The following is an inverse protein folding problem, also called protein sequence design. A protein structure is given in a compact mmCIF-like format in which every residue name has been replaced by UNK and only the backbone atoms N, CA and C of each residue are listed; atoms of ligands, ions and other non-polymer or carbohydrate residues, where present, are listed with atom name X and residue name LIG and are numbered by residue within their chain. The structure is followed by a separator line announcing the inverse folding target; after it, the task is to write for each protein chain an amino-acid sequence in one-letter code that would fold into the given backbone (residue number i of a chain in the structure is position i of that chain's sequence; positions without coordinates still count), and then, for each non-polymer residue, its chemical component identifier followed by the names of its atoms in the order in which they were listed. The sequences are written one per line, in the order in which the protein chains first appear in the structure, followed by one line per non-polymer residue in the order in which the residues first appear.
data_IF_796701735185
#
_entry.id   IF_796701735185
#
_cell.length_a   1.000
_cell.length_b   1.000
_cell.length_c   1.000
_cell.angle_alpha   90.00
_cell.angle_beta   90.00
_cell.angle_gamma   90.00
#
_symmetry.space_group_name_H-M   'P 1'
#
loop_
_entity.id
_entity.type
_entity.pdbx_description
1 polymer ?
#
# COMPACT_ATOMS: atom_id res chain seq x y z
N UNK A 1 -39.47 -7.66 27.36
CA UNK A 1 -39.19 -6.80 26.55
C UNK A 1 -38.70 -5.24 26.64
N UNK A 2 -37.75 -5.24 25.78
CA UNK A 2 -36.05 -4.45 26.05
C UNK A 2 -36.54 -2.68 26.05
N UNK A 3 -35.07 -2.35 26.87
CA UNK A 3 -34.57 -0.95 26.77
C UNK A 3 -34.88 0.23 25.36
N UNK A 4 -35.23 1.24 25.37
CA UNK A 4 -35.22 2.14 24.86
C UNK A 4 -35.13 2.88 24.85
N UNK A 5 -33.82 4.40 25.09
CA UNK A 5 -33.32 5.66 25.42
C UNK A 5 -33.46 6.14 26.43
N UNK A 6 -31.81 5.33 26.79
CA UNK A 6 -30.74 6.21 27.99
C UNK A 6 -29.94 6.96 27.35
N UNK A 7 -29.62 7.65 26.31
CA UNK A 7 -28.57 8.15 25.63
C UNK A 7 -28.71 9.79 24.50
N UNK A 8 -29.69 10.40 25.24
CA UNK A 8 -30.21 11.81 25.18
C UNK A 8 -30.55 12.78 25.33
N UNK A 9 -29.74 12.86 26.50
CA UNK A 9 -30.18 14.57 27.41
C UNK A 9 -28.69 14.93 28.06
N UNK A 10 -27.05 14.80 27.43
CA UNK A 10 -26.18 15.30 27.77
C UNK A 10 -25.63 16.00 27.25
N UNK A 11 -25.94 16.12 26.37
CA UNK A 11 -25.41 17.05 25.25
C UNK A 11 -25.83 18.56 24.51
N UNK A 12 -26.63 19.14 25.63
CA UNK A 12 -27.35 20.26 25.38
C UNK A 12 -27.01 21.50 26.05
N UNK A 13 -26.40 21.56 27.64
CA UNK A 13 -26.03 21.70 28.52
C UNK A 13 -24.13 22.84 28.54
N UNK A 14 -23.74 22.55 27.08
CA UNK A 14 -21.90 23.28 27.33
C UNK A 14 -22.16 23.91 25.79
N UNK A 15 -22.79 25.20 25.30
CA UNK A 15 -23.23 26.28 24.12
C UNK A 15 -23.66 27.22 24.74
N UNK A 16 -23.19 27.41 26.39
CA UNK A 16 -24.37 28.68 26.63
C UNK A 16 -23.40 29.44 27.46
N UNK A 17 -21.75 29.64 26.99
CA UNK A 17 -21.06 30.75 27.95
C UNK A 17 -19.64 30.96 27.20
N UNK A 18 -19.92 31.17 25.93
CA UNK A 18 -19.15 32.14 25.04
C UNK A 18 -19.38 33.27 24.51
N UNK A 19 -19.84 33.84 25.07
CA UNK A 19 -19.87 35.56 24.68
C UNK A 19 -19.56 36.72 25.42
N UNK A 20 -18.51 37.05 25.76
CA UNK A 20 -17.98 37.70 26.67
C UNK A 20 -16.92 38.93 25.62
N UNK A 21 -17.22 40.10 25.09
CA UNK A 21 -16.53 40.52 23.98
C UNK A 21 -15.18 41.09 24.28
N UNK A 22 -14.81 41.29 26.06
CA UNK A 22 -13.52 41.65 26.30
C UNK A 22 -12.42 40.67 25.95
N UNK A 23 -12.37 38.89 26.08
CA UNK A 23 -11.54 38.03 26.00
C UNK A 23 -11.19 37.94 24.63
N UNK A 24 -10.89 38.98 23.44
CA UNK A 24 -10.77 39.12 22.16
C UNK A 24 -9.36 39.87 21.86
N UNK A 25 -8.95 40.78 23.15
CA UNK A 25 -7.93 41.57 22.79
C UNK A 25 -6.71 41.36 23.72
N UNK A 26 -6.55 40.45 24.94
CA UNK A 26 -5.19 40.22 25.69
C UNK A 26 -5.29 38.41 25.35
N UNK A 27 -5.14 38.32 23.97
CA UNK A 27 -3.72 36.68 24.28
C UNK A 27 -2.61 36.87 24.20
N UNK A 28 -1.96 36.57 25.29
CA UNK A 28 -0.58 36.50 25.51
C UNK A 28 -0.28 35.72 25.13
N UNK A 29 0.88 35.95 24.28
CA UNK A 29 1.80 35.10 23.22
C UNK A 29 2.41 34.39 24.08
N UNK A 30 2.39 33.74 25.41
CA UNK A 30 3.18 33.11 25.85
C UNK A 30 2.36 31.84 26.61
N UNK A 31 0.78 32.40 26.97
CA UNK A 31 -0.08 30.86 26.69
C UNK A 31 -0.33 30.46 25.60
N UNK A 32 -0.37 31.14 24.68
CA UNK A 32 -0.32 30.42 23.31
C UNK A 32 0.33 29.07 22.99
N UNK A 33 1.73 29.26 23.29
CA UNK A 33 2.94 28.57 22.92
C UNK A 33 3.21 27.50 24.09
N UNK A 34 2.47 27.95 25.27
CA UNK A 34 2.20 26.75 26.65
C UNK A 34 1.52 25.76 26.32
N UNK A 35 -0.05 26.26 25.71
CA UNK A 35 -1.04 25.69 25.51
C UNK A 35 -0.54 24.70 24.27
N UNK A 36 -0.25 25.06 22.97
CA UNK A 36 0.51 24.21 21.98
C UNK A 36 1.74 23.06 22.18
N UNK A 37 2.11 23.48 23.18
CA UNK A 37 2.87 22.67 23.77
C UNK A 37 2.32 21.49 24.81
N UNK A 38 1.59 21.66 25.55
CA UNK A 38 0.53 20.42 26.30
C UNK A 38 -0.48 20.14 25.24
N UNK A 39 -0.89 20.23 24.68
CA UNK A 39 -1.97 19.52 23.41
C UNK A 39 -0.83 18.91 22.52
N UNK A 40 0.34 19.12 21.96
CA UNK A 40 1.56 18.71 21.15
C UNK A 40 1.69 17.00 22.03
N UNK A 41 1.91 17.35 23.56
CA UNK A 41 2.24 16.40 24.80
C UNK A 41 0.87 15.28 24.53
N UNK A 42 0.00 15.97 24.49
CA UNK A 42 -1.58 15.28 24.81
C UNK A 42 -2.18 14.45 23.41
N UNK A 43 -1.69 14.77 22.29
CA UNK A 43 -2.18 14.98 20.81
C UNK A 43 -1.09 14.11 20.05
N UNK A 44 0.29 14.55 20.58
CA UNK A 44 1.24 13.89 19.20
C UNK A 44 1.52 12.54 19.21
N UNK A 45 0.68 11.63 19.23
CA UNK A 45 0.81 10.09 19.02
C UNK A 45 0.17 10.09 17.73
N UNK A 46 -0.07 10.63 16.49
CA UNK A 46 -0.62 10.32 15.13
C UNK A 46 -0.67 11.76 14.14
N UNK A 47 0.84 11.69 13.82
CA UNK A 47 1.39 11.97 12.83
C UNK A 47 2.91 12.39 12.87
N UNK A 48 3.50 11.07 12.47
CA UNK A 48 5.47 11.49 12.16
C UNK A 48 5.72 11.03 11.32
N UNK A 49 5.78 11.62 10.24
CA UNK A 49 6.53 11.12 9.02
C UNK A 49 7.68 11.10 9.82
N UNK A 50 8.57 10.12 8.49
CA UNK A 50 10.29 9.89 8.90
C UNK A 50 10.87 11.05 9.78
N UNK A 51 11.65 10.40 10.46
CA UNK A 51 12.69 11.64 11.03
C UNK A 51 14.28 10.21 10.89
N UNK A 52 14.67 11.02 9.87
CA UNK A 52 15.99 9.79 9.22
C UNK A 52 17.16 10.09 10.42
N UNK A 53 17.52 9.50 11.12
CA UNK A 53 18.75 9.20 12.42
C UNK A 53 19.90 8.55 11.55
N UNK A 54 20.78 9.82 10.97
CA UNK A 54 21.97 9.06 10.30
C UNK A 54 23.02 10.48 10.09
N UNK A 55 22.83 11.45 11.54
CA UNK A 55 24.25 12.30 11.60
C UNK A 55 23.97 12.17 12.72
N UNK A 56 25.36 12.09 13.62
CA UNK A 56 25.65 12.24 15.11
C UNK A 56 26.50 11.13 15.60
N UNK A 57 27.48 11.01 14.74
CA UNK A 57 29.03 10.47 15.13
C UNK A 57 30.03 11.56 14.67
N UNK A 58 30.79 12.04 15.27
CA UNK A 58 32.02 13.19 14.55
C UNK A 58 32.32 14.01 15.60
N UNK A 59 32.66 13.74 16.25
CA UNK A 59 33.88 14.94 17.26
C UNK A 59 34.58 14.50 18.56
N UNK A 60 35.90 13.60 18.41
CA UNK A 60 37.06 14.37 19.61
C UNK A 60 37.64 12.77 19.47
N UNK A 61 39.19 13.48 19.39
CA UNK A 61 40.30 13.05 20.04
C UNK A 61 41.67 12.64 18.97
N UNK A 62 41.94 13.58 18.49
CA UNK A 62 43.67 13.41 17.76
C UNK A 62 44.38 12.45 19.11
N UNK A 63 45.12 11.26 18.05
CA UNK A 63 46.78 11.24 18.60
C UNK A 63 47.51 10.47 18.00
N UNK A 64 48.81 10.85 17.59
CA UNK A 64 49.56 10.12 16.88
C UNK A 64 50.54 8.72 17.30
N UNK A 65 51.01 7.44 16.40
CA UNK A 65 52.17 7.32 16.28
C UNK A 65 52.37 6.13 14.79
N UNK A 66 53.34 6.25 14.44
CA UNK A 66 54.03 6.27 13.38
C UNK A 66 54.47 4.48 13.26
N UNK A 67 55.05 3.83 12.41
CA UNK A 67 56.24 3.17 11.97
C UNK A 67 55.35 1.61 11.54
N UNK A 68 55.91 0.91 10.61
CA UNK A 68 56.08 -0.38 10.21
C UNK A 68 55.51 -1.43 9.53
N UNK A 69 56.04 -1.41 8.48
CA UNK A 69 55.97 -3.14 7.86
C UNK A 69 55.16 -3.75 6.88
N UNK A 70 55.22 -3.91 5.62
CA UNK A 70 55.41 -4.74 4.64
C UNK A 70 53.71 -5.80 4.58
N UNK A 71 53.08 -5.57 3.47
CA UNK A 71 52.65 -6.85 2.69
C UNK A 71 51.48 -7.79 3.50
N UNK A 72 50.14 -7.89 2.44
CA UNK A 72 49.69 -9.26 3.00
C UNK A 72 48.72 -8.93 2.15
N UNK A 73 48.04 -9.53 1.23
CA UNK A 73 47.12 -9.56 0.16
C UNK A 73 46.03 -9.97 0.96
N UNK A 74 44.34 -9.84 -0.09
CA UNK A 74 43.63 -10.65 0.10
C UNK A 74 42.42 -9.86 1.16
N UNK A 75 40.81 -9.65 0.58
CA UNK A 75 39.85 -9.90 1.33
C UNK A 75 38.88 -8.79 1.63
N UNK A 76 38.39 -8.15 0.74
CA UNK A 76 37.53 -6.79 1.22
C UNK A 76 36.55 -6.89 0.32
N UNK A 77 35.27 -7.33 0.14
CA UNK A 77 34.26 -7.78 -0.37
C UNK A 77 33.32 -5.99 -0.25
N UNK A 78 32.76 -5.64 -0.95
CA UNK A 78 32.05 -4.58 -0.94
C UNK A 78 30.78 -4.64 -0.66
N UNK A 79 29.88 -3.35 0.17
CA UNK A 79 29.53 -2.97 0.23
C UNK A 79 28.26 -3.80 0.49
N UNK A 80 27.75 -4.51 1.71
CA UNK A 80 26.26 -5.10 1.49
C UNK A 80 25.40 -4.12 1.93
N UNK A 81 25.33 -3.01 1.28
CA UNK A 81 24.30 -2.07 1.13
C UNK A 81 22.59 -2.79 -0.33
N UNK A 82 22.42 -4.14 0.48
CA UNK A 82 21.30 -4.70 -0.09
C UNK A 82 20.83 -5.49 0.46
N UNK A 83 19.22 -5.02 0.40
CA UNK A 83 18.29 -5.49 0.55
C UNK A 83 18.12 -5.84 2.18
N UNK A 84 18.01 -5.56 3.27
CA UNK A 84 16.73 -5.64 4.71
C UNK A 84 15.68 -5.62 4.52
N UNK A 85 14.92 -7.11 3.69
CA UNK A 85 13.72 -7.00 3.57
C UNK A 85 13.43 -7.12 5.01
N UNK A 86 12.75 -5.87 5.35
CA UNK A 86 11.61 -5.55 6.73
C UNK A 86 11.13 -6.98 6.98
N UNK A 87 10.97 -7.62 8.02
CA UNK A 87 10.60 -8.97 8.87
C UNK A 87 9.17 -7.77 9.01
N UNK A 88 8.39 -7.75 8.09
CA UNK A 88 7.09 -7.14 8.17
C UNK A 88 6.20 -8.16 9.21
N UNK A 89 5.64 -7.78 10.14
CA UNK A 89 4.31 -8.33 10.76
C UNK A 89 3.77 -9.81 9.50
N UNK A 90 3.56 -10.42 9.88
CA UNK A 90 2.92 -11.55 8.83
C UNK A 90 0.87 -11.32 9.36
N UNK A 91 0.35 -11.35 8.63
CA UNK A 91 -1.34 -10.37 8.71
C UNK A 91 -1.55 -11.85 9.23
N UNK A 92 -2.32 -12.02 9.94
CA UNK A 92 -3.14 -13.59 10.29
C UNK A 92 -4.52 -13.00 10.26
N UNK A 93 -5.32 -14.80 10.14
CA UNK A 93 -7.03 -14.18 9.39
C UNK A 93 -7.69 -13.76 10.78
N UNK A 94 -6.85 -13.42 11.76
CA UNK A 94 -7.34 -12.85 12.93
C UNK A 94 -7.58 -11.00 12.80
N UNK A 95 -6.09 -10.99 12.32
CA UNK A 95 -6.10 -9.40 11.49
C UNK A 95 -6.79 -9.18 10.52
N UNK A 96 -7.34 -10.02 9.52
CA UNK A 96 -7.78 -10.06 8.32
C UNK A 96 -9.56 -9.45 8.96
N UNK A 97 -9.68 -10.35 9.74
CA UNK A 97 -10.92 -10.06 10.17
C UNK A 97 -11.71 -9.09 10.85
N UNK A 98 -10.67 -8.30 11.68
CA UNK A 98 -10.64 -7.02 12.29
C UNK A 98 -11.57 -5.87 11.48
N UNK A 99 -11.14 -5.77 10.45
CA UNK A 99 -11.84 -4.79 9.73
C UNK A 99 -12.36 -5.12 8.31
N UNK A 100 -12.81 -4.39 7.58
CA UNK A 100 -13.62 -4.77 6.35
C UNK A 100 -12.50 -4.41 5.14
N UNK A 101 -11.82 -3.55 5.71
CA UNK A 101 -10.19 -3.13 4.85
C UNK A 101 -9.65 -3.95 4.80
N UNK A 102 -9.31 -4.80 5.84
CA UNK A 102 -8.04 -5.96 5.59
C UNK A 102 -8.82 -7.16 4.71
N UNK A 103 -10.12 -7.49 4.49
CA UNK A 103 -10.42 -8.62 4.27
C UNK A 103 -10.37 -8.20 2.46
N UNK A 104 -10.37 -6.83 2.21
CA UNK A 104 -10.24 -6.68 1.06
C UNK A 104 -8.79 -6.24 0.31
N UNK A 105 -8.38 -5.45 1.34
CA UNK A 105 -6.82 -5.74 1.31
C UNK A 105 -5.99 -7.33 1.14
N UNK A 106 -6.32 -7.87 1.52
CA UNK A 106 -5.39 -9.46 1.72
C UNK A 106 -6.08 -9.91 0.58
N UNK A 107 -7.24 -9.81 0.02
CA UNK A 107 -7.70 -10.62 -1.28
C UNK A 107 -8.93 -11.50 -0.89
N UNK A 108 -9.35 -11.35 0.30
CA UNK A 108 -10.22 -12.40 0.92
C UNK A 108 -9.76 -13.28 1.67
N UNK A 109 -8.40 -12.99 1.74
CA UNK A 109 -7.36 -14.14 2.42
C UNK A 109 -6.33 -14.92 1.61
N UNK A 110 -6.83 -14.71 0.44
CA UNK A 110 -5.44 -15.43 -0.96
C UNK A 110 -4.02 -14.40 -0.12
N UNK A 111 -4.23 -13.64 0.71
CA UNK A 111 -2.76 -13.02 0.47
C UNK A 111 -2.59 -13.27 1.98
N UNK A 112 -2.96 -14.24 2.79
CA UNK A 112 -2.38 -15.19 3.42
C UNK A 112 -1.74 -16.85 3.39
N UNK A 113 -1.80 -16.43 2.25
CA UNK A 113 -1.27 -17.71 1.42
C UNK A 113 0.99 -17.95 1.90
N UNK A 114 0.69 -19.29 2.11
CA UNK A 114 2.70 -19.40 2.62
C UNK A 114 3.19 -19.06 1.41
N UNK A 115 3.14 -19.39 0.37
CA UNK A 115 3.79 -20.12 -0.59
C UNK A 115 3.85 -18.88 -1.61
N UNK A 116 2.79 -17.90 -2.37
CA UNK A 116 3.13 -17.24 -2.90
C UNK A 116 1.97 -16.20 -3.07
N UNK A 117 1.55 -15.36 -2.04
CA UNK A 117 0.52 -14.41 -1.92
C UNK A 117 -0.39 -14.14 -3.02
N UNK A 118 0.46 -13.19 -4.14
CA UNK A 118 0.44 -12.54 -5.09
C UNK A 118 -0.27 -13.36 -6.21
N UNK A 119 0.79 -14.69 -6.47
CA UNK A 119 -0.14 -16.11 -7.28
C UNK A 119 -1.27 -16.32 -6.91
N UNK A 120 -1.86 -16.49 -5.77
CA UNK A 120 -3.24 -16.74 -5.39
C UNK A 120 -3.93 -16.02 -5.55
N UNK A 121 -3.48 -14.39 -5.10
CA UNK A 121 -4.62 -13.19 -5.27
C UNK A 121 -4.89 -12.92 -7.11
N UNK A 122 -3.93 -13.10 -8.03
CA UNK A 122 -4.04 -13.23 -9.31
C UNK A 122 -5.45 -14.04 -9.96
N UNK A 123 -4.30 -15.42 -9.16
CA UNK A 123 -5.63 -16.74 -9.38
C UNK A 123 -7.28 -16.77 -9.19
N UNK A 124 -7.22 -15.80 -7.91
CA UNK A 124 -8.45 -15.21 -7.36
C UNK A 124 -9.12 -14.78 -8.32
N UNK A 125 -8.61 -13.61 -8.74
CA UNK A 125 -8.93 -12.51 -10.01
C UNK A 125 -9.05 -13.06 -11.21
N UNK A 126 -8.83 -14.11 -11.74
CA UNK A 126 -8.97 -15.10 -13.11
C UNK A 126 -10.23 -15.87 -12.54
N UNK A 127 -10.32 -16.46 -11.84
CA UNK A 127 -11.23 -17.37 -11.34
C UNK A 127 -12.55 -16.06 -11.09
N UNK A 128 -12.54 -15.38 -10.10
CA UNK A 128 -13.78 -14.41 -9.65
C UNK A 128 -14.04 -13.98 -11.16
N UNK A 129 -13.31 -13.39 -12.37
CA UNK A 129 -13.78 -12.78 -13.45
C UNK A 129 -14.66 -14.24 -14.63
N UNK A 130 -14.27 -15.24 -13.94
CA UNK A 130 -14.91 -16.11 -14.81
C UNK A 130 -16.21 -16.04 -14.49
N UNK A 131 -16.36 -16.01 -12.90
CA UNK A 131 -17.85 -16.50 -12.32
C UNK A 131 -18.65 -15.55 -12.40
N UNK A 132 -17.99 -14.25 -12.30
CA UNK A 132 -18.72 -13.08 -12.65
C UNK A 132 -19.98 -12.40 -13.68
N UNK A 133 -18.71 -12.95 -14.74
CA UNK A 133 -18.57 -12.52 -16.31
C UNK A 133 -20.04 -12.75 -16.66
N UNK A 134 -20.90 -14.02 -16.25
CA UNK A 134 -22.41 -14.54 -17.34
C UNK A 134 -23.07 -13.14 -16.55
N UNK A 135 -22.74 -12.37 -15.47
CA UNK A 135 -24.27 -11.67 -14.68
C UNK A 135 -23.46 -10.09 -14.88
N UNK A 136 -22.36 -9.49 -15.22
CA UNK A 136 -22.13 -7.89 -15.50
C UNK A 136 -21.84 -7.80 -17.17
N UNK A 137 -22.00 -6.74 -17.33
CA UNK A 137 -22.35 -6.13 -18.26
C UNK A 137 -20.31 -5.37 -18.63
N UNK A 138 -20.26 -5.27 -20.22
CA UNK A 138 -18.89 -4.34 -19.69
C UNK A 138 -19.17 -3.17 -19.33
N UNK A 139 -20.05 -2.62 -19.36
CA UNK A 139 -20.42 -1.33 -18.31
C UNK A 139 -20.28 -1.93 -16.96
N UNK A 140 -20.53 -2.76 -16.47
CA UNK A 140 -20.68 -3.17 -14.85
C UNK A 140 -19.15 -3.47 -14.61
N UNK A 141 -18.00 -4.40 -15.42
CA UNK A 141 -17.27 -4.65 -15.19
C UNK A 141 -16.31 -3.44 -15.10
N UNK A 142 -16.43 -2.20 -15.86
CA UNK A 142 -15.93 -1.06 -15.78
C UNK A 142 -15.87 -0.38 -14.94
N UNK A 143 -17.26 -0.39 -14.20
CA UNK A 143 -17.49 0.55 -12.75
C UNK A 143 -17.20 -0.80 -11.84
N UNK A 144 -17.25 -1.57 -11.47
CA UNK A 144 -16.20 -2.64 -10.87
C UNK A 144 -14.71 -2.07 -10.10
N UNK A 145 -13.86 -2.51 -11.85
CA UNK A 145 -12.74 -1.98 -12.06
C UNK A 145 -12.42 -0.79 -11.25
N UNK A 146 -13.21 0.33 -11.66
CA UNK A 146 -13.06 1.69 -11.26
C UNK A 146 -13.50 1.68 -9.55
N UNK A 147 -14.22 1.06 -9.64
CA UNK A 147 -15.04 1.43 -7.50
C UNK A 147 -13.89 0.92 -7.01
N UNK A 148 -13.63 -0.60 -7.50
CA UNK A 148 -12.47 -1.64 -6.98
C UNK A 148 -11.10 -1.13 -6.68
N UNK A 149 -10.15 0.03 -7.49
CA UNK A 149 -8.94 0.76 -8.14
C UNK A 149 -9.18 1.66 -6.90
N UNK A 150 -10.23 2.69 -6.51
CA UNK A 150 -10.74 3.88 -5.41
C UNK A 150 -10.46 2.98 -4.17
N UNK A 151 -11.30 2.28 -3.86
CA UNK A 151 -11.47 1.31 -2.61
C UNK A 151 -10.51 0.49 -1.95
N UNK A 152 -9.72 0.59 -3.27
CA UNK A 152 -8.23 -0.14 -3.28
C UNK A 152 -7.18 0.78 -2.69
N UNK A 153 -7.33 1.93 -3.07
CA UNK A 153 -5.81 3.03 -2.62
C UNK A 153 -6.45 3.18 -1.13
N UNK A 154 -7.52 3.20 -0.97
CA UNK A 154 -7.68 3.39 0.72
C UNK A 154 -7.60 2.25 1.52
N UNK A 155 -8.12 1.32 1.17
CA UNK A 155 -8.07 0.12 1.73
C UNK A 155 -6.42 -0.62 1.75
N UNK A 156 -5.48 -0.78 0.72
CA UNK A 156 -4.09 -1.18 1.17
C UNK A 156 -3.35 0.05 1.58
N UNK A 157 -3.70 1.31 1.78
CA UNK A 157 -3.16 2.69 2.59
C UNK A 157 -3.62 2.49 3.73
N UNK A 158 -4.72 2.19 4.05
CA UNK A 158 -5.26 1.60 5.53
C UNK A 158 -4.29 0.33 6.28
N UNK A 159 -4.08 -1.08 5.16
CA UNK A 159 -3.79 -2.06 5.65
C UNK A 159 -2.46 -1.92 5.65
N UNK A 160 -1.57 -1.57 5.02
CA UNK A 160 -0.03 -0.62 5.20
C UNK A 160 -0.13 -0.05 6.24
N UNK A 161 -0.60 1.27 6.73
CA UNK A 161 -0.16 1.83 7.62
C UNK A 161 -0.27 1.24 9.14
N UNK A 162 -1.33 -0.24 9.13
CA UNK A 162 -1.16 -0.97 9.92
C UNK A 162 -0.30 -2.31 10.31
N UNK A 163 0.40 -2.20 9.10
CA UNK A 163 1.52 -3.47 9.32
C UNK A 163 2.46 -2.53 9.69
N UNK A 164 2.54 -1.72 9.93
CA UNK A 164 3.87 -0.96 9.64
C UNK A 164 4.65 -1.34 7.96
N UNK A 165 4.46 -1.50 7.27
CA UNK A 165 5.41 -1.59 6.40
C UNK A 165 4.22 -1.09 4.74
N UNK A 166 5.43 -0.08 3.83
CA UNK A 166 5.13 0.67 3.19
C UNK A 166 4.73 -0.21 1.53
N UNK A 167 4.82 -1.51 1.49
CA UNK A 167 4.33 -2.55 0.58
C UNK A 167 4.55 -3.74 1.53
N UNK A 168 3.14 -4.18 1.91
CA UNK A 168 3.03 -5.68 2.72
C UNK A 168 3.11 -6.81 1.30
N UNK A 169 3.95 -7.39 1.06
CA UNK A 169 3.42 -8.48 0.13
C UNK A 169 2.20 -9.39 0.31
N UNK A 170 2.06 -9.34 1.51
CA UNK A 170 0.22 -9.91 1.74
C UNK A 170 -0.89 -9.02 1.42
N UNK A 171 -0.60 -8.18 0.86
CA UNK A 171 -1.21 -7.07 0.28
C UNK A 171 -1.66 -7.54 -0.80
N UNK A 172 -2.82 -8.16 -2.01
CA UNK A 172 -2.97 -8.48 -3.36
C UNK A 172 -3.84 -7.88 -4.13
N UNK A 173 -4.36 -6.87 -3.23
CA UNK A 173 -6.20 -6.18 -3.98
C UNK A 173 -6.10 -5.60 -5.25
N UNK A 174 -5.00 -4.71 -5.51
CA UNK A 174 -3.87 -4.40 -6.48
C UNK A 174 -4.16 -5.55 -7.62
N UNK A 175 -3.26 -6.49 -7.42
CA UNK A 175 -3.25 -7.77 -8.40
C UNK A 175 -4.84 -8.05 -9.27
N UNK A 176 -5.68 -8.26 -8.03
CA UNK A 176 -6.76 -9.09 -8.41
C UNK A 176 -7.92 -8.08 -9.08
N UNK A 177 -8.11 -6.51 -8.97
CA UNK A 177 -8.32 -5.35 -9.58
C UNK A 177 -7.47 -5.20 -11.21
N UNK A 178 -6.19 -5.36 -11.43
CA UNK A 178 -5.75 -5.19 -12.08
C UNK A 178 -5.55 -6.63 -13.21
N UNK A 179 -5.89 -7.59 -12.76
CA UNK A 179 -6.20 -9.31 -13.19
C UNK A 179 -7.54 -8.88 -14.14
N UNK A 180 -8.67 -8.25 -13.44
CA UNK A 180 -10.07 -7.98 -13.78
C UNK A 180 -9.55 -6.88 -14.93
N UNK A 181 -8.97 -6.19 -14.69
CA UNK A 181 -8.81 -5.44 -16.32
C UNK A 181 -8.10 -6.04 -17.50
N UNK A 182 -6.74 -7.01 -17.32
CA UNK A 182 -6.58 -7.86 -18.40
C UNK A 182 -7.56 -8.54 -18.55
N UNK A 183 -8.09 -9.42 -17.96
CA UNK A 183 -9.32 -9.95 -18.80
C UNK A 183 -10.25 -9.35 -19.13
N UNK A 184 -11.49 -8.39 -18.79
CA UNK A 184 -12.12 -7.87 -19.60
C UNK A 184 -11.43 -7.46 -21.07
N UNK A 185 -10.15 -7.14 -21.07
CA UNK A 185 -10.24 -6.69 -22.74
C UNK A 185 -9.44 -7.88 -23.63
N UNK A 186 -8.77 -8.83 -22.73
CA UNK A 186 -8.92 -10.58 -23.20
C UNK A 186 -9.76 -11.09 -23.83
N UNK A 187 -10.77 -11.27 -23.31
CA UNK A 187 -11.88 -12.43 -23.32
C UNK A 187 -13.05 -11.47 -24.86
N UNK A 188 -13.36 -12.50 -25.64
CA UNK A 188 -13.55 -13.67 -25.63
C UNK A 188 -12.37 -14.40 -25.92
N UNK A 189 -11.47 -15.73 -24.86
CA UNK A 189 -10.63 -16.17 -25.52
C UNK A 189 -10.46 -17.26 -25.20
N UNK A 190 -9.11 -18.15 -25.88
CA UNK A 190 -9.33 -19.77 -25.12
C UNK A 190 -8.75 -19.79 -24.05
N UNK A 191 -8.26 -20.85 -23.29
CA UNK A 191 -7.89 -20.86 -21.90
C UNK A 191 -6.34 -21.01 -22.33
N UNK A 192 -5.67 -21.06 -23.24
CA UNK A 192 -4.10 -20.53 -23.54
C UNK A 192 -4.02 -19.07 -23.85
N UNK A 193 -5.10 -18.18 -24.13
CA UNK A 193 -4.80 -16.64 -24.23
C UNK A 193 -5.08 -16.26 -23.06
N UNK A 194 -5.69 -16.79 -22.40
CA UNK A 194 -6.08 -16.37 -20.46
C UNK A 194 -4.64 -17.06 -19.40
N UNK A 195 -4.22 -18.11 -19.56
CA UNK A 195 -2.95 -18.50 -19.32
C UNK A 195 -1.64 -17.81 -19.55
N UNK A 196 -1.95 -17.46 -20.88
CA UNK A 196 -0.37 -16.65 -21.46
C UNK A 196 -0.61 -14.93 -21.24
N UNK A 197 -1.99 -14.57 -20.83
CA UNK A 197 -1.79 -13.55 -19.74
C UNK A 197 -1.61 -13.10 -18.27
N UNK A 198 -2.20 -14.54 -17.98
CA UNK A 198 -1.70 -14.50 -16.29
C UNK A 198 -0.37 -14.79 -16.28
N UNK A 199 0.27 -15.16 -16.80
CA UNK A 199 1.81 -15.67 -16.95
C UNK A 199 2.75 -13.94 -17.67
N UNK A 200 1.94 -13.70 -18.36
CA UNK A 200 2.64 -12.05 -19.08
C UNK A 200 2.19 -10.97 -17.62
N UNK A 201 1.41 -10.82 -16.93
CA UNK A 201 0.98 -10.19 -16.25
C UNK A 201 1.75 -10.65 -14.70
N UNK A 202 2.13 -12.05 -14.84
CA UNK A 202 3.12 -11.65 -13.48
C UNK A 202 4.43 -11.39 -14.06
N UNK A 203 4.99 -11.66 -14.68
CA UNK A 203 5.95 -11.82 -15.16
C UNK A 203 6.22 -10.10 -14.71
N UNK A 204 5.47 -9.37 -15.54
CA UNK A 204 5.73 -7.66 -15.50
C UNK A 204 5.48 -6.84 -13.93
N UNK A 205 4.36 -7.73 -13.51
CA UNK A 205 4.09 -7.66 -11.54
C UNK A 205 5.53 -7.74 -11.07
N UNK A 206 5.77 -8.93 -11.08
CA UNK A 206 7.26 -9.51 -10.54
C UNK A 206 8.78 -8.86 -10.99
N UNK A 207 8.93 -8.20 -12.25
CA UNK A 207 10.05 -7.81 -13.24
C UNK A 207 9.67 -6.29 -12.64
N UNK A 208 8.92 -5.70 -12.25
CA UNK A 208 8.94 -4.21 -12.70
C UNK A 208 9.57 -3.41 -13.67
N UNK A 209 9.86 -3.88 -14.76
CA UNK A 209 10.39 -3.22 -15.85
C UNK A 209 10.21 -1.77 -15.92
N UNK A 210 11.08 -1.05 -15.72
CA UNK A 210 11.17 0.79 -16.45
C UNK A 210 10.14 0.60 -17.24
N UNK A 211 8.80 1.20 -17.65
CA UNK A 211 8.52 2.68 -16.45
C UNK A 211 8.13 2.06 -15.40
N UNK A 212 7.62 0.65 -14.86
CA UNK A 212 6.86 0.90 -13.59
C UNK A 212 7.61 1.32 -12.48
N UNK A 213 8.99 1.14 -12.67
CA UNK A 213 9.84 1.22 -11.25
C UNK A 213 9.79 3.22 -11.43
N UNK A 214 9.82 3.63 -12.24
CA UNK A 214 9.48 5.20 -11.81
C UNK A 214 7.93 5.85 -11.08
N UNK A 215 7.37 5.11 -11.69
CA UNK A 215 5.81 5.71 -10.79
C UNK A 215 5.67 5.24 -9.67
N UNK A 216 6.34 3.87 -9.13
CA UNK A 216 6.74 3.11 -7.71
C UNK A 216 7.34 4.48 -7.18
N UNK A 217 8.89 5.00 -7.74
CA UNK A 217 9.42 5.80 -6.77
C UNK A 217 8.62 7.24 -6.78
N UNK A 218 7.84 7.83 -7.64
CA UNK A 218 7.10 9.01 -7.17
C UNK A 218 5.89 9.04 -6.52
N UNK A 219 4.93 7.97 -6.68
CA UNK A 219 3.99 7.85 -6.04
C UNK A 219 4.15 6.66 -4.70
N UNK A 220 3.97 7.06 -3.23
CA UNK A 220 4.11 6.41 -2.79
C UNK A 220 2.41 6.36 -1.76
N UNK A 221 2.23 5.27 -0.78
CA UNK A 221 1.15 5.16 0.12
C UNK A 221 -0.17 3.88 -1.38
N UNK A 222 -0.88 3.82 -0.76
CA UNK A 222 -2.11 2.43 -1.29
C UNK A 222 -2.24 3.21 -2.80
N UNK A 223 -1.94 4.23 -3.17
CA UNK A 223 -1.95 4.70 -4.76
C UNK A 223 -1.13 4.32 -5.77
N UNK A 224 0.33 4.54 -5.32
CA UNK A 224 1.71 3.69 -5.43
C UNK A 224 1.37 2.52 -5.97
N UNK A 225 0.79 1.35 -4.91
CA UNK A 225 0.46 0.33 -4.88
C UNK A 225 -0.62 -0.67 -6.48
N UNK A 226 -1.38 0.46 -6.12
CA UNK A 226 -2.18 0.39 -7.23
C UNK A 226 -1.90 0.31 -8.94
N UNK A 227 -1.24 1.54 -8.64
CA UNK A 227 -0.81 2.17 -10.14
C UNK A 227 0.48 1.08 -10.70
N UNK A 228 0.82 0.59 -9.82
CA UNK A 228 2.35 -0.15 -10.09
C UNK A 228 1.58 -1.48 -11.55
N UNK A 229 0.30 -1.74 -10.53
CA UNK A 229 -0.37 -3.30 -11.32
C UNK A 229 -0.86 -2.91 -12.32
N UNK A 230 -1.83 -1.69 -11.97
CA UNK A 230 -2.29 -1.24 -13.66
C UNK A 230 -1.56 -0.78 -14.43
N UNK A 231 -0.44 -0.50 -14.51
CA UNK A 231 1.02 -0.13 -15.57
C UNK A 231 1.19 -1.47 -15.95
N UNK A 232 1.44 -2.49 -15.24
CA UNK A 232 1.71 -4.02 -15.44
C UNK A 232 0.79 -4.37 -16.03
N UNK A 233 -0.53 -4.30 -15.87
CA UNK A 233 -1.59 -4.89 -17.02
C UNK A 233 -1.85 -4.07 -18.20
N UNK A 234 -1.40 -2.82 -18.18
CA UNK A 234 -1.50 -2.38 -19.43
C UNK A 234 -0.32 -2.76 -20.20
N UNK A 235 1.00 -3.01 -19.74
CA UNK A 235 1.83 -3.78 -21.22
C UNK A 235 2.04 -5.25 -21.04
N UNK A 236 0.75 -5.85 -20.12
CA UNK A 236 0.59 -7.14 -20.79
C UNK A 236 -0.39 -7.60 -22.34
N UNK A 237 -1.32 -6.53 -21.70
CA UNK A 237 -2.51 -5.78 -22.68
C UNK A 237 -1.50 -5.68 -23.98
N UNK A 238 -0.70 -4.23 -24.18
CA UNK A 238 0.00 -3.84 -24.96
C UNK A 238 0.97 -5.41 -25.48
N UNK A 239 1.32 -6.38 -25.19
CA UNK A 239 2.11 -7.19 -25.73
C UNK A 239 0.84 -8.17 -26.17
N UNK A 240 0.08 -8.73 -25.66
CA UNK A 240 -1.12 -9.33 -26.10
C UNK A 240 -1.74 -9.04 -27.58
N UNK A 241 -1.64 -7.32 -27.75
CA UNK A 241 -2.50 -6.95 -28.32
C UNK A 241 -1.59 -6.99 -29.94
N UNK A 242 -0.30 -6.47 -29.65
CA UNK A 242 0.85 -6.54 -30.82
C UNK A 242 1.03 -8.03 -31.18
N UNK A 243 0.85 -9.25 -30.21
CA UNK A 243 0.52 -10.71 -30.73
C UNK A 243 -0.22 -10.86 -31.65
N UNK A 244 -1.79 -10.53 -31.07
CA UNK A 244 -2.77 -10.39 -32.43
C UNK A 244 -2.75 -10.00 -33.69
N UNK A 245 -2.21 -8.62 -33.41
CA UNK A 245 -2.06 -7.96 -35.25
C UNK A 245 -1.25 -9.24 -35.82
N UNK A 246 0.63 -9.19 -34.89
CA UNK A 246 1.03 -10.46 -35.83
C UNK A 246 0.57 -11.86 -36.36
N UNK A 247 -0.08 -12.45 -35.61
CA UNK A 247 -0.74 -13.80 -35.73
C UNK A 247 -2.06 -14.00 -36.65
N UNK A 248 -2.55 -12.66 -36.55
CA UNK A 248 -3.99 -12.39 -37.48
C UNK A 248 -4.93 -13.35 -36.82
N UNK A 249 -5.31 -12.80 -35.15
CA UNK A 249 -6.39 -12.99 -34.34
C UNK A 249 -7.25 -12.04 -34.20
#
# INVERSE_FOLDING_TARGET
MPAVNRWRLHCVDSITSMTDPKDIIDADPERKAQRSAQLHRRFGGRFGYFRNRGADAGATGASANAAGGSAGAAGGAGTNAGAAKDRGVRPTAAFMRSHPAHLLSLGFGTGLSRFVPGTIGTLFGWVSFLVLNPYLTSAGWVALIVLGFFVGIWATAFTASRLDAADPGAVNWDEIVAFWLVMLFVMPSTFSQQLAAFVLFRLFDMLKPPPIRWFDQRFKGGFGIMIDDIVAAFMTLLVIAVGRIHYGQ
#
